data_IF_014088231221
#
_entry.id   IF_014088231221
#
_cell.length_a   1.000
_cell.length_b   1.000
_cell.length_c   1.000
_cell.angle_alpha   90.00
_cell.angle_beta   90.00
_cell.angle_gamma   90.00
#
_symmetry.space_group_name_H-M   'P 1'
#
loop_
_entity.id
_entity.type
_entity.pdbx_description
1 polymer ?
#
# COMPACT_ATOMS: atom_id res chain seq x y z
N UNK A 1 -24.34 51.19 -10.87
CA UNK A 1 -23.05 50.30 -10.45
C UNK A 1 -22.98 49.10 -10.23
N UNK A 2 -24.13 48.31 -9.09
CA UNK A 2 -24.58 47.03 -9.00
C UNK A 2 -24.83 46.27 -10.17
N UNK A 3 -25.53 46.70 -10.83
CA UNK A 3 -25.87 45.92 -12.53
C UNK A 3 -24.77 45.81 -13.18
N UNK A 4 -23.66 46.20 -13.17
CA UNK A 4 -22.66 46.03 -14.38
C UNK A 4 -21.41 44.78 -13.08
N UNK A 5 -21.72 45.44 -11.89
CA UNK A 5 -20.51 44.41 -10.88
C UNK A 5 -20.80 43.04 -10.87
N UNK A 6 -22.42 42.79 -10.88
CA UNK A 6 -22.48 41.13 -10.76
C UNK A 6 -22.53 40.18 -12.13
N UNK A 7 -22.53 40.85 -13.22
CA UNK A 7 -22.26 39.86 -14.41
C UNK A 7 -20.67 39.73 -14.54
N UNK A 8 -20.29 41.11 -14.34
CA UNK A 8 -18.60 40.45 -14.09
C UNK A 8 -18.28 39.62 -12.89
N UNK A 9 -18.82 39.57 -11.33
CA UNK A 9 -17.83 38.36 -10.80
C UNK A 9 -18.59 37.19 -10.73
N UNK A 10 -19.76 36.80 -11.82
CA UNK A 10 -20.11 35.94 -12.29
C UNK A 10 -18.98 35.47 -13.29
N UNK A 11 -18.65 36.33 -14.28
CA UNK A 11 -17.50 36.12 -15.40
C UNK A 11 -16.25 35.62 -14.38
N UNK A 12 -15.91 36.22 -14.00
CA UNK A 12 -14.70 35.96 -12.97
C UNK A 12 -14.64 34.52 -12.23
N UNK A 13 -16.14 34.39 -11.77
CA UNK A 13 -15.84 33.05 -10.63
C UNK A 13 -15.88 31.84 -11.62
N UNK A 14 -16.68 32.13 -13.29
CA UNK A 14 -16.83 30.94 -13.80
C UNK A 14 -15.41 30.75 -14.58
N UNK A 15 -14.44 31.55 -14.72
CA UNK A 15 -12.93 31.73 -15.10
C UNK A 15 -12.20 31.26 -14.08
N UNK A 16 -12.27 31.16 -13.08
CA UNK A 16 -11.74 30.45 -11.81
C UNK A 16 -12.14 28.92 -11.81
N UNK A 17 -13.40 28.58 -11.56
CA UNK A 17 -14.04 27.15 -11.84
C UNK A 17 -13.26 26.33 -12.88
N UNK A 18 -13.47 27.62 -14.41
CA UNK A 18 -12.46 26.77 -15.17
C UNK A 18 -11.22 26.35 -15.59
N UNK A 19 -10.38 26.87 -14.80
CA UNK A 19 -9.08 26.60 -14.52
C UNK A 19 -8.87 25.88 -13.37
N UNK A 20 -9.59 25.36 -12.24
CA UNK A 20 -9.68 24.47 -11.06
C UNK A 20 -9.81 23.11 -12.18
N UNK A 21 -10.99 23.26 -13.08
CA UNK A 21 -10.82 22.12 -13.27
C UNK A 21 -9.75 21.56 -14.67
N UNK A 22 -9.20 22.55 -15.18
CA UNK A 22 -7.75 22.16 -15.65
C UNK A 22 -6.86 21.60 -14.80
N UNK A 23 -6.63 22.30 -13.63
CA UNK A 23 -5.73 21.76 -12.99
C UNK A 23 -5.92 20.36 -12.12
N UNK A 24 -7.46 20.47 -11.66
CA UNK A 24 -7.72 18.94 -11.39
C UNK A 24 -7.12 17.98 -12.77
N UNK A 25 -7.55 17.94 -14.05
CA UNK A 25 -7.25 16.92 -15.04
C UNK A 25 -5.68 16.97 -15.07
N UNK A 26 -5.21 18.06 -15.46
CA UNK A 26 -3.31 18.02 -15.13
C UNK A 26 -2.88 17.06 -14.17
N UNK A 27 -3.13 16.85 -12.91
CA UNK A 27 -2.70 16.08 -11.42
C UNK A 27 -3.44 14.97 -11.51
N UNK A 28 -4.62 14.86 -12.31
CA UNK A 28 -5.24 13.05 -12.33
C UNK A 28 -4.06 12.34 -13.44
N UNK A 29 -3.82 12.94 -14.77
CA UNK A 29 -3.07 12.82 -15.33
C UNK A 29 -1.82 12.33 -15.50
N UNK A 30 -0.86 13.23 -14.54
CA UNK A 30 0.41 13.91 -14.45
C UNK A 30 0.66 12.01 -12.85
N UNK A 31 -0.75 12.01 -12.16
CA UNK A 31 -0.42 10.92 -11.30
C UNK A 31 -0.56 9.75 -11.87
N UNK A 32 -1.53 9.55 -12.60
CA UNK A 32 -1.80 8.60 -13.68
C UNK A 32 -0.70 7.88 -14.28
N UNK A 33 -0.33 8.52 -15.08
CA UNK A 33 1.41 8.39 -15.59
C UNK A 33 1.99 8.03 -15.20
N UNK A 34 2.76 8.77 -13.54
CA UNK A 34 3.78 8.45 -12.78
C UNK A 34 3.34 6.75 -11.71
N UNK A 35 1.97 6.53 -11.80
CA UNK A 35 1.70 5.34 -11.46
C UNK A 35 1.28 4.21 -12.18
N UNK A 36 1.81 4.38 -14.13
CA UNK A 36 1.86 4.03 -14.35
C UNK A 36 2.57 2.97 -14.13
N UNK A 37 2.15 1.10 -14.84
CA UNK A 37 2.98 0.09 -14.47
C UNK A 37 3.87 -0.15 -13.02
N UNK A 38 3.51 0.43 -11.73
CA UNK A 38 3.94 0.81 -10.72
C UNK A 38 3.36 -0.61 -10.38
N UNK A 39 2.18 -1.05 -10.54
CA UNK A 39 1.78 -2.03 -10.24
C UNK A 39 1.23 -3.64 -11.33
N UNK A 40 1.73 -5.06 -10.85
CA UNK A 40 1.55 -6.33 -11.63
C UNK A 40 0.13 -6.70 -11.28
N UNK A 41 -0.43 -6.84 -12.66
CA UNK A 41 -1.93 -7.73 -12.20
C UNK A 41 -1.94 -8.50 -11.62
N UNK A 42 -0.76 -9.48 -11.96
CA UNK A 42 -0.36 -10.68 -11.52
C UNK A 42 0.98 -11.22 -11.16
N UNK A 43 1.36 -12.02 -10.08
CA UNK A 43 2.93 -12.84 -9.96
C UNK A 43 2.53 -13.57 -11.35
N UNK A 44 3.40 -13.58 -12.27
CA UNK A 44 3.50 -14.37 -13.26
C UNK A 44 4.71 -15.41 -12.80
N UNK A 45 6.16 -14.80 -12.23
CA UNK A 45 7.08 -15.62 -12.25
C UNK A 45 6.31 -16.91 -11.43
N UNK A 46 8.00 -17.76 -11.28
CA UNK A 46 8.18 -19.00 -10.99
C UNK A 46 8.49 -18.94 -9.16
N UNK A 47 8.84 -17.58 -9.02
CA UNK A 47 9.73 -17.27 -7.51
C UNK A 47 8.74 -16.95 -6.49
N UNK A 48 8.40 -18.26 -5.89
CA UNK A 48 7.49 -17.89 -4.54
C UNK A 48 8.50 -18.12 -3.09
N UNK A 49 9.45 -17.74 -2.90
CA UNK A 49 10.33 -17.72 -1.66
C UNK A 49 9.27 -18.21 -0.35
N UNK A 50 9.14 -19.25 0.05
CA UNK A 50 8.70 -19.33 1.33
C UNK A 50 8.27 -21.08 1.13
N UNK A 51 7.28 -21.34 2.64
CA UNK A 51 6.32 -22.23 2.52
C UNK A 51 5.27 -21.90 1.82
N UNK A 52 4.61 -23.28 1.01
CA UNK A 52 3.53 -23.36 0.26
C UNK A 52 2.32 -22.96 1.33
N UNK A 53 1.42 -22.61 0.75
CA UNK A 53 0.31 -22.45 2.10
C UNK A 53 -0.65 -23.82 2.05
N UNK A 54 -0.35 -24.37 3.33
CA UNK A 54 -0.81 -25.41 3.83
C UNK A 54 0.15 -26.19 4.07
N UNK A 55 1.16 -26.22 3.39
CA UNK A 55 2.44 -27.10 3.98
C UNK A 55 2.85 -26.77 5.77
N UNK A 56 3.26 -27.84 6.44
CA UNK A 56 4.04 -27.20 8.00
C UNK A 56 4.94 -26.37 7.64
N UNK A 57 4.94 -25.31 8.46
CA UNK A 57 6.16 -24.29 8.63
C UNK A 57 7.29 -25.08 9.11
N UNK A 58 8.61 -24.83 8.18
CA UNK A 58 10.25 -25.81 8.38
C UNK A 58 10.07 -25.48 10.17
N UNK A 59 11.44 -26.37 10.49
CA UNK A 59 11.77 -26.76 11.58
C UNK A 59 12.13 -25.32 12.16
N UNK A 60 11.39 -24.54 12.86
CA UNK A 60 11.93 -23.30 13.52
C UNK A 60 13.12 -23.70 14.83
N UNK A 61 14.09 -23.34 14.35
CA UNK A 61 14.86 -23.79 15.82
C UNK A 61 15.30 -22.49 16.38
N UNK A 62 14.37 -21.74 17.30
CA UNK A 62 15.18 -20.55 17.99
C UNK A 62 15.37 -20.83 19.32
N UNK A 63 16.04 -20.08 20.15
CA UNK A 63 15.94 -19.70 21.81
C UNK A 63 15.60 -18.92 22.27
N UNK A 64 14.45 -18.96 22.90
CA UNK A 64 13.52 -18.23 24.08
C UNK A 64 13.38 -18.81 25.64
N UNK A 65 13.80 -17.95 26.15
CA UNK A 65 14.14 -17.57 27.72
C UNK A 65 15.32 -18.68 27.99
N UNK A 66 16.21 -18.83 27.13
CA UNK A 66 17.69 -19.91 27.10
C UNK A 66 17.18 -21.07 26.70
N UNK A 67 15.89 -21.79 26.38
CA UNK A 67 15.81 -22.93 25.82
C UNK A 67 15.35 -23.04 24.55
N UNK A 68 15.72 -24.07 23.70
CA UNK A 68 15.88 -23.65 22.11
C UNK A 68 14.24 -24.22 21.90
N UNK A 69 13.49 -23.75 21.19
CA UNK A 69 12.31 -24.26 20.75
C UNK A 69 12.49 -24.10 19.41
N UNK A 70 11.51 -25.69 19.31
CA UNK A 70 11.29 -25.88 17.85
C UNK A 70 9.92 -26.37 17.98
N UNK A 71 9.24 -26.61 18.43
CA UNK A 71 7.67 -26.40 18.44
C UNK A 71 6.89 -25.29 19.12
N UNK A 72 5.94 -24.77 18.32
CA UNK A 72 5.07 -23.30 18.22
C UNK A 72 3.95 -23.30 18.56
N UNK A 73 3.27 -25.26 18.86
CA UNK A 73 1.73 -24.81 19.64
C UNK A 73 1.73 -24.35 20.84
N UNK A 74 3.08 -24.32 22.18
CA UNK A 74 2.78 -23.61 23.34
C UNK A 74 2.47 -22.25 22.61
N UNK A 75 2.62 -21.24 22.03
CA UNK A 75 2.59 -19.86 21.96
C UNK A 75 1.01 -19.88 20.92
N UNK A 76 0.22 -20.60 20.72
CA UNK A 76 -0.82 -20.85 20.07
C UNK A 76 -1.70 -20.19 21.21
N UNK A 77 -2.54 -19.10 20.73
CA UNK A 77 -3.58 -19.14 22.00
C UNK A 77 -4.76 -19.31 21.41
N UNK A 78 -6.04 -18.68 22.01
CA UNK A 78 -7.16 -18.81 21.42
C UNK A 78 -7.92 -18.11 20.23
N UNK A 79 -6.96 -17.23 19.32
CA UNK A 79 -7.22 -16.56 17.87
C UNK A 79 -5.68 -16.98 17.33
N UNK A 80 -5.02 -18.06 17.61
CA UNK A 80 -4.00 -18.24 16.84
C UNK A 80 -2.64 -17.59 17.54
N UNK A 81 -1.43 -17.57 16.72
CA UNK A 81 -0.88 -16.97 16.94
C UNK A 81 -0.30 -16.07 15.69
N UNK A 82 0.53 -14.76 15.97
CA UNK A 82 1.45 -14.14 15.04
C UNK A 82 2.39 -14.22 14.87
N UNK A 83 3.20 -14.56 13.45
CA UNK A 83 4.77 -14.89 13.44
C UNK A 83 5.29 -14.26 13.18
N UNK A 84 6.29 -12.96 13.43
CA UNK A 84 7.18 -11.92 12.62
C UNK A 84 8.46 -12.48 12.54
N UNK A 85 9.03 -12.35 11.55
CA UNK A 85 10.35 -12.79 11.44
C UNK A 85 10.81 -10.98 10.47
N UNK A 86 11.48 -10.77 11.90
CA UNK A 86 12.94 -9.91 10.99
C UNK A 86 13.86 -10.13 10.95
N UNK A 87 14.51 -10.52 9.22
CA UNK A 87 15.69 -9.82 8.65
C UNK A 87 16.38 -8.91 9.04
N UNK A 88 17.32 -8.55 10.03
CA UNK A 88 18.17 -7.66 9.56
C UNK A 88 19.16 -7.84 8.03
N UNK A 89 18.76 -7.35 7.43
CA UNK A 89 20.23 -7.19 5.92
C UNK A 89 20.79 -6.33 6.52
N UNK A 90 21.97 -7.05 6.57
CA UNK A 90 23.38 -6.43 7.17
C UNK A 90 24.08 -5.98 5.49
N UNK A 91 24.07 -4.76 4.98
CA UNK A 91 24.10 -4.40 3.43
C UNK A 91 25.45 -4.50 3.50
#
# INVERSE_FOLDING_TARGET
MKKIIQPLVIVIAMVILAQQQQAEALKQTSHSWLTDSMFVDADSDAFNPGIATGEDFPLLMAVYQGRTVSDLQPFVGDKGMIFIASRSVDW
#
